data_IF_221068365655
#
_entry.id   IF_221068365655
#
_cell.length_a   1.000
_cell.length_b   1.000
_cell.length_c   1.000
_cell.angle_alpha   90.00
_cell.angle_beta   90.00
_cell.angle_gamma   90.00
#
_symmetry.space_group_name_H-M   'P 1'
#
loop_
_entity.id
_entity.type
_entity.pdbx_description
1 polymer ?
#
# COMPACT_ATOMS: atom_id res chain seq x y z
N UNK A 1 -24.16 40.61 -73.11
CA UNK A 1 -22.88 40.68 -72.41
C UNK A 1 -23.41 40.47 -70.91
N UNK A 2 -23.08 39.11 -70.53
CA UNK A 2 -23.26 38.62 -68.77
C UNK A 2 -21.57 39.26 -68.02
N UNK A 3 -21.27 39.85 -67.55
CA UNK A 3 -20.53 40.26 -66.34
C UNK A 3 -20.31 38.98 -65.35
N UNK A 4 -19.32 37.98 -65.68
CA UNK A 4 -18.89 37.19 -64.37
C UNK A 4 -18.22 38.00 -63.49
N UNK A 5 -18.55 38.35 -62.32
CA UNK A 5 -18.14 38.31 -60.86
C UNK A 5 -17.43 37.04 -60.51
N UNK A 6 -15.86 37.32 -60.07
CA UNK A 6 -15.43 36.67 -59.51
C UNK A 6 -15.13 36.94 -57.91
N UNK A 7 -16.37 36.06 -57.13
CA UNK A 7 -16.04 36.13 -56.03
C UNK A 7 -14.83 35.49 -55.35
N UNK A 8 -13.57 36.07 -54.81
CA UNK A 8 -12.19 35.44 -54.09
C UNK A 8 -12.49 34.69 -52.98
N UNK A 9 -12.40 33.59 -52.49
CA UNK A 9 -13.06 33.65 -51.15
C UNK A 9 -11.76 33.24 -50.46
N UNK A 10 -11.29 34.11 -49.36
CA UNK A 10 -10.12 33.91 -48.67
C UNK A 10 -10.23 33.01 -47.72
N UNK A 11 -9.92 32.03 -47.74
CA UNK A 11 -9.76 31.20 -46.17
C UNK A 11 -8.68 31.67 -45.54
N UNK A 12 -9.49 31.94 -44.28
CA UNK A 12 -8.22 31.97 -43.02
C UNK A 12 -7.98 30.99 -42.68
N UNK A 13 -6.84 30.35 -42.89
CA UNK A 13 -6.64 29.00 -42.61
C UNK A 13 -6.03 29.72 -40.71
N UNK A 14 -6.92 29.55 -40.02
CA UNK A 14 -6.50 29.44 -38.53
C UNK A 14 -5.86 28.23 -38.07
N UNK A 15 -4.49 28.67 -38.25
CA UNK A 15 -3.64 27.51 -37.11
C UNK A 15 -3.85 27.51 -35.55
N UNK A 16 -4.14 26.33 -35.69
CA UNK A 16 -4.41 26.23 -33.69
C UNK A 16 -3.34 26.44 -33.37
N UNK A 17 -3.10 27.87 -32.58
CA UNK A 17 -2.40 27.95 -31.64
C UNK A 17 -1.46 27.39 -30.75
N UNK A 18 -0.63 26.52 -30.82
CA UNK A 18 -0.06 25.26 -29.91
C UNK A 18 -0.27 26.28 -28.49
N UNK A 19 -0.88 25.82 -27.81
CA UNK A 19 -0.55 26.01 -26.48
C UNK A 19 0.90 24.98 -25.69
N UNK A 20 2.27 25.32 -25.98
CA UNK A 20 2.89 24.86 -25.27
C UNK A 20 2.65 25.29 -23.64
N UNK A 21 2.15 24.27 -22.85
CA UNK A 21 1.49 24.75 -21.34
C UNK A 21 3.04 23.94 -20.86
N UNK A 22 4.04 25.24 -20.92
CA UNK A 22 5.11 24.66 -19.89
C UNK A 22 4.45 24.10 -18.84
N UNK A 23 5.31 22.76 -18.44
CA UNK A 23 5.01 22.25 -17.74
C UNK A 23 5.67 22.99 -16.20
N UNK A 24 4.49 23.49 -15.22
CA UNK A 24 4.27 23.63 -14.16
C UNK A 24 5.15 22.70 -12.94
N UNK A 25 5.97 22.02 -12.97
CA UNK A 25 6.58 21.63 -12.11
C UNK A 25 7.97 22.03 -11.97
N UNK A 26 8.35 22.35 -10.09
CA UNK A 26 7.97 21.53 -9.37
C UNK A 26 6.61 22.41 -8.85
N UNK A 27 5.76 21.18 -8.19
CA UNK A 27 4.56 22.25 -7.69
C UNK A 27 4.06 23.66 -7.05
N UNK A 28 3.70 24.49 -7.54
CA UNK A 28 3.14 25.53 -6.90
C UNK A 28 2.20 25.55 -5.62
N UNK A 29 2.29 26.25 -4.93
CA UNK A 29 1.57 26.89 -3.49
C UNK A 29 0.50 27.54 -3.95
N UNK A 30 -0.43 26.95 -3.90
CA UNK A 30 -1.87 27.80 -3.95
C UNK A 30 -2.47 28.84 -3.02
N UNK A 31 -2.51 28.13 -2.23
CA UNK A 31 -3.29 28.71 -0.63
C UNK A 31 -2.33 27.88 0.80
N UNK A 32 -2.54 28.68 1.57
CA UNK A 32 -2.67 28.23 3.04
C UNK A 32 -3.50 28.47 3.97
N UNK A 33 -4.02 27.37 4.63
CA UNK A 33 -5.02 27.63 5.60
C UNK A 33 -5.05 26.62 6.53
N UNK A 34 -6.07 26.68 7.27
CA UNK A 34 -6.26 25.62 8.63
C UNK A 34 -7.17 24.57 8.53
N UNK A 35 -7.12 23.52 8.84
CA UNK A 35 -8.34 22.16 8.62
C UNK A 35 -7.99 21.64 9.90
N UNK A 36 -9.34 22.02 11.06
CA UNK A 36 -9.96 21.22 12.21
C UNK A 36 -8.26 21.15 13.29
N UNK A 37 -7.65 22.94 13.21
CA UNK A 37 -6.70 23.14 13.99
C UNK A 37 -5.15 22.96 13.59
N UNK A 38 -4.87 22.30 12.67
CA UNK A 38 -3.80 21.88 11.30
C UNK A 38 -3.21 22.59 10.88
N UNK A 39 -1.99 23.65 10.01
CA UNK A 39 -2.08 24.30 8.96
C UNK A 39 -2.48 23.16 7.66
N UNK A 40 -2.49 23.48 6.45
CA UNK A 40 -3.70 22.98 5.43
C UNK A 40 -2.51 23.85 4.02
N UNK A 41 -1.65 23.03 3.15
CA UNK A 41 -1.09 24.01 2.17
C UNK A 41 -2.08 23.28 0.99
N UNK A 42 -2.50 24.09 0.11
CA UNK A 42 -3.08 23.06 -1.35
C UNK A 42 -1.60 23.78 -2.27
N UNK A 43 -1.30 22.55 -3.19
CA UNK A 43 -0.35 23.03 -4.35
C UNK A 43 -1.13 22.40 -5.60
N UNK A 44 -1.08 22.77 -6.85
CA UNK A 44 -1.33 22.55 -7.96
C UNK A 44 0.25 22.29 -8.53
N UNK A 45 -0.19 21.75 -9.78
CA UNK A 45 1.07 20.98 -10.23
C UNK A 45 0.66 20.78 -12.14
N UNK A 46 1.35 20.54 -13.10
CA UNK A 46 1.25 20.43 -14.40
C UNK A 46 2.04 19.02 -14.61
N UNK A 47 1.49 18.29 -15.10
CA UNK A 47 2.23 16.89 -15.90
C UNK A 47 3.62 17.02 -16.23
N UNK A 48 4.37 16.10 -15.57
CA UNK A 48 5.59 16.38 -16.24
C UNK A 48 5.53 15.54 -17.70
N UNK A 49 6.65 15.54 -18.53
CA UNK A 49 6.41 14.67 -19.79
C UNK A 49 6.91 13.53 -20.15
N UNK A 50 7.70 13.31 -19.15
CA UNK A 50 8.02 11.48 -18.90
C UNK A 50 7.19 10.94 -18.13
N UNK A 51 6.36 11.46 -17.36
CA UNK A 51 4.62 10.59 -17.07
C UNK A 51 4.03 10.23 -17.88
N UNK A 52 3.86 10.92 -19.16
CA UNK A 52 3.50 10.48 -20.83
C UNK A 52 1.90 10.17 -20.53
N UNK A 53 1.10 11.70 -20.08
CA UNK A 53 -0.12 12.01 -20.21
C UNK A 53 -0.14 12.51 -22.03
N UNK A 54 -1.03 12.16 -22.69
CA UNK A 54 -1.50 12.17 -23.72
C UNK A 54 -2.16 13.68 -24.41
N UNK A 55 -2.53 14.31 -23.24
CA UNK A 55 -3.24 15.72 -23.07
C UNK A 55 -2.92 16.31 -21.62
N UNK A 56 -2.20 17.54 -21.87
CA UNK A 56 -2.22 18.91 -20.73
C UNK A 56 -3.16 18.50 -19.26
N UNK A 57 -2.66 18.31 -18.30
CA UNK A 57 -3.09 18.25 -16.81
C UNK A 57 -2.14 19.02 -16.21
N UNK A 58 -3.45 19.78 -15.38
CA UNK A 58 -3.65 20.35 -13.74
C UNK A 58 -4.42 19.38 -12.99
N UNK A 59 -3.10 19.24 -11.68
CA UNK A 59 -3.59 18.48 -10.71
C UNK A 59 -3.33 19.45 -9.39
N UNK A 60 -4.27 18.97 -8.73
CA UNK A 60 -3.98 19.52 -7.19
C UNK A 60 -3.76 18.46 -5.89
N UNK A 61 -3.43 18.41 -4.89
CA UNK A 61 -2.68 17.77 -3.41
C UNK A 61 -2.69 18.76 -2.31
N UNK A 62 -2.99 18.40 -1.42
CA UNK A 62 -3.14 19.10 0.01
C UNK A 62 -1.96 18.26 0.70
N UNK A 63 -1.27 19.27 1.04
CA UNK A 63 -0.57 18.88 2.51
C UNK A 63 -1.07 19.16 3.59
N UNK A 64 -1.26 18.16 4.73
CA UNK A 64 -2.25 18.73 5.80
C UNK A 64 -0.82 18.06 7.06
N UNK A 65 -0.09 19.56 7.88
CA UNK A 65 0.79 19.83 8.65
C UNK A 65 0.36 18.86 9.56
N UNK A 66 1.44 17.93 10.65
CA UNK A 66 1.00 17.34 11.90
C UNK A 66 0.87 18.85 12.85
N UNK A 67 -0.29 18.56 14.10
CA UNK A 67 -0.22 19.79 14.92
C UNK A 67 0.99 20.37 15.48
N UNK A 68 2.47 19.57 15.68
CA UNK A 68 3.45 20.11 16.23
C UNK A 68 4.16 19.14 14.82
N UNK A 69 5.34 20.39 14.65
CA UNK A 69 6.38 19.88 13.38
C UNK A 69 7.22 19.42 13.94
N UNK A 70 8.02 18.22 14.11
CA UNK A 70 8.82 17.47 14.39
C UNK A 70 10.20 17.06 13.09
N UNK A 71 11.37 17.24 13.35
CA UNK A 71 12.10 16.82 12.40
C UNK A 71 11.89 15.53 12.24
N UNK A 72 12.33 15.35 10.45
CA UNK A 72 11.99 14.03 10.05
C UNK A 72 10.61 13.41 10.52
N UNK A 73 9.48 14.38 10.38
CA UNK A 73 8.57 13.63 10.76
C UNK A 73 7.78 12.89 9.70
N UNK A 74 7.00 11.73 9.83
CA UNK A 74 6.79 10.78 8.98
C UNK A 74 5.39 11.61 8.27
N UNK A 75 5.22 10.67 7.05
CA UNK A 75 4.14 11.07 5.91
C UNK A 75 3.05 9.87 5.89
N UNK A 76 2.06 10.40 5.71
CA UNK A 76 1.02 9.67 5.48
C UNK A 76 0.38 9.80 4.15
N UNK A 77 -0.06 9.07 3.32
CA UNK A 77 -0.30 9.14 1.82
C UNK A 77 -1.66 8.57 1.71
N UNK A 78 -2.52 9.45 1.36
CA UNK A 78 -4.57 8.86 1.18
C UNK A 78 -4.68 9.19 -0.30
N UNK A 79 -4.67 8.02 -0.63
CA UNK A 79 -5.72 8.19 -1.94
C UNK A 79 -7.42 7.97 -1.65
N UNK A 80 -8.11 8.52 -2.27
CA UNK A 80 -9.41 8.51 -2.34
C UNK A 80 -9.92 7.68 -2.73
N UNK A 81 -11.79 7.74 -2.34
CA UNK A 81 -12.47 6.57 -3.26
C UNK A 81 -12.92 7.40 -4.33
N UNK A 82 -14.00 6.77 -5.20
CA UNK A 82 -14.65 7.19 -6.35
C UNK A 82 -16.05 7.91 -5.98
N UNK A 83 -15.91 9.07 -6.62
CA UNK A 83 -17.01 10.30 -5.89
C UNK A 83 -16.51 11.19 -4.94
N UNK A 84 -14.91 10.98 -4.75
CA UNK A 84 -14.38 11.86 -3.67
C UNK A 84 -13.30 12.35 -4.65
N UNK A 85 -13.12 14.06 -4.53
CA UNK A 85 -11.72 14.35 -4.86
C UNK A 85 -10.85 14.72 -3.72
N UNK A 86 -9.96 15.31 -3.14
CA UNK A 86 -8.85 15.77 -2.44
C UNK A 86 -9.57 16.39 -1.74
N UNK A 87 -10.65 17.18 -1.75
CA UNK A 87 -11.42 18.19 -0.46
C UNK A 87 -12.53 17.29 0.00
N UNK A 88 -13.10 16.71 -0.68
CA UNK A 88 -14.05 16.09 0.07
C UNK A 88 -13.74 14.44 0.77
N UNK A 89 -12.48 14.27 0.23
CA UNK A 89 -11.82 13.28 1.10
C UNK A 89 -10.88 13.52 2.76
N UNK A 90 -10.34 14.90 2.34
CA UNK A 90 -9.85 15.47 3.85
C UNK A 90 -10.96 16.05 4.12
N UNK A 91 -12.19 16.55 4.11
CA UNK A 91 -13.74 16.77 4.71
C UNK A 91 -14.45 15.68 5.46
N UNK A 92 -13.91 14.28 5.17
CA UNK A 92 -14.62 13.45 5.74
C UNK A 92 -13.74 13.37 6.87
N UNK A 93 -12.57 13.87 7.34
CA UNK A 93 -12.10 13.48 8.57
C UNK A 93 -12.43 14.83 9.53
N UNK A 94 -13.32 15.26 9.27
CA UNK A 94 -13.75 16.42 10.06
C UNK A 94 -14.71 15.56 11.27
N UNK A 95 -15.23 14.75 10.63
CA UNK A 95 -16.05 13.57 11.67
C UNK A 95 -15.28 12.23 12.03
N UNK A 96 -15.43 12.11 13.23
CA UNK A 96 -14.77 10.50 14.14
C UNK A 96 -15.64 9.50 13.13
N UNK A 97 -15.25 8.51 12.79
CA UNK A 97 -16.05 7.34 12.26
C UNK A 97 -16.36 7.11 10.98
N UNK A 98 -16.19 8.59 10.16
CA UNK A 98 -16.33 8.06 8.65
C UNK A 98 -15.00 8.39 8.32
N UNK A 99 -15.23 7.53 7.28
CA UNK A 99 -13.68 6.96 6.22
C UNK A 99 -12.23 6.95 7.60
N UNK A 100 -12.32 6.08 8.32
CA UNK A 100 -11.39 6.43 9.13
C UNK A 100 -10.08 6.27 9.05
N UNK A 101 -9.76 5.43 7.80
CA UNK A 101 -8.36 5.36 6.94
C UNK A 101 -7.79 6.84 6.43
N UNK A 102 -9.16 7.62 5.96
CA UNK A 102 -8.81 9.21 5.41
C UNK A 102 -8.00 10.12 6.60
N UNK A 103 -7.82 9.66 8.31
CA UNK A 103 -7.91 10.11 9.15
C UNK A 103 -5.90 10.20 9.42
N UNK A 104 -5.08 10.85 9.10
CA UNK A 104 -4.06 10.92 9.96
C UNK A 104 -3.49 10.87 11.00
N UNK A 105 -2.69 10.29 11.94
CA UNK A 105 -1.95 10.38 12.93
C UNK A 105 -1.68 12.18 13.06
N UNK A 106 -1.53 12.71 14.57
CA UNK A 106 -1.86 13.90 14.67
C UNK A 106 -0.33 14.65 14.83
N UNK A 107 0.65 13.73 14.88
CA UNK A 107 1.86 13.89 14.61
C UNK A 107 2.88 13.89 13.11
N UNK A 108 1.70 13.20 11.79
CA UNK A 108 1.98 12.78 11.01
C UNK A 108 1.97 13.78 9.81
N UNK A 109 2.99 14.21 9.01
CA UNK A 109 2.17 14.96 7.79
C UNK A 109 1.64 14.03 7.13
N UNK A 110 0.00 14.41 6.12
CA UNK A 110 -0.80 14.01 4.94
C UNK A 110 -0.76 14.77 4.47
N UNK A 111 -0.52 13.88 2.84
CA UNK A 111 -0.76 13.95 1.74
C UNK A 111 -1.57 13.30 1.22
N UNK A 112 -2.71 14.14 0.63
CA UNK A 112 -4.22 14.02 -0.03
C UNK A 112 -3.56 14.37 -1.46
N UNK A 113 -4.00 13.02 -2.59
CA UNK A 113 -3.89 13.37 -3.68
C UNK A 113 -4.65 12.82 -4.50
N UNK A 114 -5.00 13.74 -5.74
CA UNK A 114 -6.24 13.87 -6.11
C UNK A 114 -6.10 12.54 -7.45
N UNK A 115 -6.93 12.03 -8.01
CA UNK A 115 -7.36 11.13 -8.91
C UNK A 115 -8.41 11.86 -10.00
N UNK A 116 -8.76 11.73 -11.04
CA UNK A 116 -9.71 12.65 -12.07
C UNK A 116 -10.70 11.29 -12.49
N UNK A 117 -11.05 9.93 -11.72
CA UNK A 117 -11.33 9.73 -11.91
C UNK A 117 -13.45 9.93 -11.82
N UNK A 118 -13.71 10.78 -11.13
CA UNK A 118 -15.05 11.05 -11.24
C UNK A 118 -15.04 11.91 -12.92
N UNK A 119 -13.95 12.17 -13.54
CA UNK A 119 -14.34 13.34 -14.65
C UNK A 119 -13.99 12.25 -15.82
N UNK A 120 -13.94 10.87 -15.35
CA UNK A 120 -13.65 9.96 -16.62
C UNK A 120 -12.14 9.95 -17.19
N UNK A 121 -11.18 11.09 -16.37
CA UNK A 121 -10.23 10.87 -17.03
C UNK A 121 -9.21 10.27 -16.95
N UNK A 122 -8.86 10.04 -15.28
CA UNK A 122 -7.63 9.27 -14.71
C UNK A 122 -8.17 8.28 -13.77
N UNK A 123 -7.59 7.08 -13.57
CA UNK A 123 -7.86 6.81 -12.38
C UNK A 123 -6.47 6.27 -11.50
N UNK A 124 -6.77 5.61 -10.06
CA UNK A 124 -5.21 5.20 -9.89
C UNK A 124 -4.64 4.16 -10.79
N UNK A 125 -5.40 3.40 -11.56
CA UNK A 125 -4.20 2.40 -12.81
C UNK A 125 -4.62 3.01 -13.84
N UNK A 126 -4.72 4.57 -14.05
CA UNK A 126 -4.24 5.22 -15.40
C UNK A 126 -5.55 5.60 -16.36
N UNK A 127 -5.70 5.46 -17.65
CA UNK A 127 -6.18 6.77 -18.05
C UNK A 127 -7.33 5.32 -18.62
N UNK A 128 -6.81 4.06 -19.03
CA UNK A 128 -7.55 2.57 -19.19
C UNK A 128 -8.57 2.32 -18.13
N UNK A 129 -9.76 1.61 -18.55
CA UNK A 129 -10.75 1.04 -17.93
C UNK A 129 -10.44 -0.24 -16.92
N UNK A 130 -9.17 -0.84 -17.68
CA UNK A 130 -8.61 -2.03 -17.40
C UNK A 130 -6.94 -1.84 -16.57
N UNK A 131 -6.37 -2.30 -15.43
CA UNK A 131 -4.64 -2.38 -15.31
C UNK A 131 -4.39 -2.96 -16.20
N UNK A 132 -3.43 -2.64 -16.48
CA UNK A 132 -2.32 -3.53 -16.99
C UNK A 132 -0.82 -3.45 -16.01
N UNK A 133 -0.10 -4.38 -16.64
CA UNK A 133 1.65 -4.34 -15.86
C UNK A 133 2.32 -3.20 -15.92
N UNK A 134 1.86 -2.05 -16.90
CA UNK A 134 2.87 -1.38 -17.19
C UNK A 134 2.65 -0.22 -16.32
N UNK A 135 3.47 0.73 -15.65
CA UNK A 135 3.82 2.00 -14.70
C UNK A 135 2.61 2.78 -15.46
N UNK A 136 1.81 3.61 -15.12
CA UNK A 136 0.89 3.86 -15.55
C UNK A 136 1.39 5.79 -15.36
N UNK A 137 0.83 6.45 -16.13
CA UNK A 137 1.06 8.44 -15.83
C UNK A 137 0.80 8.48 -14.42
N UNK A 138 -0.61 8.13 -13.79
CA UNK A 138 -0.79 8.49 -12.73
C UNK A 138 -0.36 7.53 -11.73
N UNK A 139 0.32 6.68 -11.75
CA UNK A 139 1.50 6.04 -10.17
C UNK A 139 2.58 6.68 -10.40
N UNK A 140 3.42 7.23 -11.68
CA UNK A 140 4.55 8.15 -11.88
C UNK A 140 4.29 9.16 -11.18
N UNK A 141 2.78 9.68 -11.35
CA UNK A 141 2.02 11.46 -10.84
C UNK A 141 2.53 11.13 -8.99
N UNK A 142 1.55 10.28 -9.01
CA UNK A 142 1.79 10.16 -7.46
C UNK A 142 3.22 9.52 -6.50
N UNK A 143 4.17 8.91 -7.23
CA UNK A 143 5.25 8.76 -6.92
C UNK A 143 5.89 10.05 -6.45
N UNK A 144 6.40 10.33 -7.55
CA UNK A 144 7.20 12.07 -7.80
C UNK A 144 6.57 12.59 -6.57
N UNK A 145 5.05 13.17 -6.59
CA UNK A 145 4.45 13.92 -5.70
C UNK A 145 4.85 13.28 -4.39
N UNK A 146 4.65 12.32 -4.22
CA UNK A 146 5.24 11.85 -2.52
C UNK A 146 6.76 12.34 -2.38
N UNK A 147 7.48 12.13 -3.16
CA UNK A 147 9.17 12.11 -3.45
C UNK A 147 9.84 13.22 -3.19
N UNK A 148 8.55 14.45 -4.03
CA UNK A 148 8.79 16.21 -3.50
C UNK A 148 8.10 16.33 -2.48
N UNK A 149 7.34 15.97 -1.67
CA UNK A 149 6.76 16.67 -0.68
C UNK A 149 7.98 16.00 0.61
N UNK A 150 8.39 14.99 0.69
CA UNK A 150 9.13 14.37 1.59
C UNK A 150 10.37 15.04 1.40
N UNK A 151 11.08 15.20 0.11
CA UNK A 151 12.34 16.81 0.14
C UNK A 151 11.52 18.13 0.68
N UNK A 152 10.44 18.75 0.28
CA UNK A 152 10.07 19.62 0.68
C UNK A 152 10.09 20.39 2.10
N UNK A 153 9.14 19.08 2.55
CA UNK A 153 8.78 19.25 3.96
C UNK A 153 10.11 18.29 4.93
N UNK A 154 11.22 18.13 4.43
CA UNK A 154 12.39 17.36 5.17
C UNK A 154 11.82 16.23 5.93
N UNK A 155 10.71 15.12 5.30
CA UNK A 155 10.39 14.56 5.88
C UNK A 155 11.43 12.95 5.86
N UNK A 156 10.98 11.99 7.31
CA UNK A 156 11.53 10.46 7.29
C UNK A 156 10.94 9.77 5.92
N UNK A 157 12.09 9.77 4.99
CA UNK A 157 11.96 8.76 3.61
C UNK A 157 11.40 7.38 3.75
N UNK A 158 12.14 6.80 5.38
CA UNK A 158 12.00 5.43 6.33
C UNK A 158 10.58 4.84 6.53
N UNK A 159 9.62 6.63 6.77
CA UNK A 159 8.59 6.50 7.30
C UNK A 159 7.61 7.05 6.32
N UNK A 160 7.07 6.22 5.49
CA UNK A 160 5.85 6.60 4.25
C UNK A 160 5.03 5.51 3.84
N UNK A 161 3.95 5.84 4.42
CA UNK A 161 2.65 4.89 4.78
C UNK A 161 1.39 5.36 3.61
N UNK A 162 1.01 4.89 2.93
CA UNK A 162 0.01 4.64 1.63
C UNK A 162 -1.16 3.96 2.10
N UNK A 163 -2.39 4.59 2.02
CA UNK A 163 -3.49 4.53 2.52
C UNK A 163 -4.54 4.47 1.50
N UNK A 164 -5.73 4.17 1.28
CA UNK A 164 -7.32 4.35 0.61
C UNK A 164 -8.39 3.78 0.60
N UNK A 165 -9.37 3.91 0.27
CA UNK A 165 -10.64 3.33 0.41
C UNK A 165 -11.29 3.20 -0.75
N UNK A 166 -11.68 2.04 -1.17
CA UNK A 166 -12.42 1.49 -2.15
C UNK A 166 -11.52 1.72 -3.59
N UNK A 167 -11.88 3.07 -4.31
CA UNK A 167 -11.05 2.85 -5.42
C UNK A 167 -9.66 3.49 -5.21
N UNK A 168 -9.42 4.15 -3.88
CA UNK A 168 -8.23 4.36 -3.13
C UNK A 168 -7.78 3.34 -2.64
N UNK A 169 -8.22 2.17 -2.01
CA UNK A 169 -7.69 0.71 -2.03
C UNK A 169 -7.28 0.24 -3.01
N UNK A 170 -7.67 0.20 -3.64
CA UNK A 170 -7.42 -0.52 -5.39
C UNK A 170 -6.09 -0.23 -5.58
N UNK A 171 -6.35 1.64 -5.50
CA UNK A 171 -4.61 2.50 -5.97
C UNK A 171 -3.64 2.06 -5.07
N UNK A 172 -3.93 1.82 -3.90
CA UNK A 172 -3.38 1.81 -2.57
C UNK A 172 -2.36 0.22 -2.59
N UNK A 173 -2.82 -1.03 -3.03
CA UNK A 173 -2.48 -1.78 -3.61
C UNK A 173 -1.72 -2.12 -4.67
N UNK A 174 -2.37 -1.06 -5.76
CA UNK A 174 -1.76 -1.41 -7.19
C UNK A 174 -0.49 -0.17 -7.53
N UNK A 175 -0.53 0.68 -6.74
CA UNK A 175 0.54 1.65 -6.70
C UNK A 175 1.64 1.37 -5.58
N UNK A 176 1.37 0.66 -3.92
CA UNK A 176 1.91 0.81 -3.49
C UNK A 176 2.68 -0.64 -3.15
N UNK A 177 2.56 -1.73 -3.72
CA UNK A 177 3.60 -2.46 -3.76
C UNK A 177 4.25 -3.01 -4.68
N UNK A 178 4.30 -2.16 -5.89
CA UNK A 178 5.62 -2.54 -6.43
C UNK A 178 6.84 -1.26 -6.00
N UNK A 179 6.33 -0.36 -5.17
CA UNK A 179 6.87 0.48 -5.09
C UNK A 179 7.50 0.45 -3.50
N UNK A 180 8.05 -0.81 -2.46
CA UNK A 180 8.45 -1.01 -1.41
C UNK A 180 9.91 -0.45 -1.36
N UNK A 181 10.47 0.59 -2.58
CA UNK A 181 11.86 1.24 -2.17
C UNK A 181 11.03 2.59 -2.10
N UNK A 182 9.69 3.19 -1.69
CA UNK A 182 9.41 4.26 -1.39
C UNK A 182 8.14 4.25 0.35
N UNK A 183 7.26 2.94 0.36
CA UNK A 183 6.75 3.07 1.14
C UNK A 183 7.27 1.77 2.05
N UNK A 184 7.15 1.94 3.60
CA UNK A 184 7.03 1.33 4.12
C UNK A 184 6.48 -0.10 4.68
N UNK A 185 4.97 0.43 4.34
CA UNK A 185 3.92 -0.36 4.96
C UNK A 185 2.70 0.36 3.98
N UNK A 186 1.84 -0.47 3.82
CA UNK A 186 0.45 0.23 3.05
C UNK A 186 -0.66 -0.50 3.49
N UNK A 187 -1.99 0.05 3.73
CA UNK A 187 -3.26 -0.29 4.25
C UNK A 187 -4.71 -0.47 3.29
N UNK A 188 -5.05 -0.86 2.86
CA UNK A 188 -5.87 -1.07 1.24
C UNK A 188 -7.60 -1.05 2.40
N UNK A 189 -8.58 -0.07 2.43
CA UNK A 189 -9.91 -0.25 3.49
C UNK A 189 -10.63 -0.89 2.09
N UNK A 190 -11.40 -2.15 2.45
CA UNK A 190 -12.29 -2.37 0.95
C UNK A 190 -12.09 -2.07 -0.24
N UNK A 191 -10.90 -2.34 -0.36
CA UNK A 191 -10.80 -1.93 -2.21
C UNK A 191 -11.30 -2.50 -3.59
N UNK A 192 -11.60 -2.23 -4.14
CA UNK A 192 -12.63 -2.15 -5.30
C UNK A 192 -11.60 -2.78 -6.29
N UNK A 193 -11.96 -4.25 -5.94
CA UNK A 193 -10.85 -5.06 -6.67
C UNK A 193 -9.42 -5.02 -6.56
N UNK A 194 -8.54 -6.26 -6.78
CA UNK A 194 -7.30 -6.14 -7.33
C UNK A 194 -6.64 -6.98 -8.08
N UNK A 195 -7.21 -6.04 -9.33
CA UNK A 195 -7.01 -6.50 -10.62
C UNK A 195 -5.68 -5.69 -10.74
N UNK A 196 -5.33 -4.19 -10.16
CA UNK A 196 -4.79 -3.50 -10.28
C UNK A 196 -3.53 -3.74 -10.19
N UNK A 197 -3.42 -4.40 -8.42
CA UNK A 197 -2.46 -4.99 -7.80
C UNK A 197 -1.87 -6.55 -8.54
N UNK A 198 -3.09 -7.18 -8.76
CA UNK A 198 -2.43 -8.55 -9.83
C UNK A 198 -1.70 -8.39 -10.75
N UNK A 199 -1.97 -6.94 -11.66
CA UNK A 199 -1.33 -6.79 -12.80
C UNK A 199 -0.05 -6.44 -12.82
N UNK A 200 0.13 -5.71 -11.72
CA UNK A 200 1.37 -4.44 -11.50
C UNK A 200 2.23 -6.01 -10.89
N UNK A 201 1.95 -6.76 -10.05
CA UNK A 201 2.79 -7.74 -9.52
C UNK A 201 3.41 -8.96 -9.88
N UNK A 202 2.24 -9.39 -11.24
CA UNK A 202 2.17 -10.10 -12.12
C UNK A 202 2.25 -11.91 -11.29
N UNK A 203 0.83 -11.19 -10.78
CA UNK A 203 0.62 -12.35 -10.03
C UNK A 203 -0.24 -13.50 -10.80
N UNK A 204 -0.25 -14.74 -10.55
CA UNK A 204 -1.52 -15.46 -11.37
C UNK A 204 -2.43 -15.35 -12.11
N UNK A 205 -2.58 -15.80 -12.95
CA UNK A 205 -2.18 -16.54 -14.48
C UNK A 205 -0.97 -16.07 -14.53
N UNK A 206 -0.52 -15.01 -14.48
CA UNK A 206 0.90 -13.88 -15.08
C UNK A 206 1.89 -14.60 -14.25
N UNK A 207 2.89 -14.33 -15.00
CA UNK A 207 4.42 -14.40 -14.90
C UNK A 207 5.34 -13.90 -14.64
N UNK A 208 6.09 -13.31 -13.35
CA UNK A 208 6.72 -12.07 -13.57
C UNK A 208 8.19 -12.48 -14.86
N UNK A 209 8.20 -11.40 -15.72
CA UNK A 209 9.45 -11.81 -16.52
C UNK A 209 10.52 -11.70 -15.99
N UNK A 210 11.52 -12.02 -16.55
CA UNK A 210 13.00 -12.51 -15.54
C UNK A 210 13.90 -11.32 -16.01
N UNK A 211 13.13 -10.33 -16.45
CA UNK A 211 14.17 -8.76 -17.01
C UNK A 211 12.90 -8.01 -15.99
N UNK A 212 12.35 -8.29 -15.41
CA UNK A 212 11.70 -6.93 -14.10
C UNK A 212 12.07 -7.56 -12.60
N UNK A 213 12.85 -6.54 -12.33
CA UNK A 213 13.37 -6.52 -10.51
C UNK A 213 11.69 -5.82 -9.94
N UNK A 214 11.46 -6.23 -9.10
CA UNK A 214 10.56 -5.53 -8.20
C UNK A 214 11.16 -5.22 -6.90
N UNK A 215 11.38 -4.17 -6.33
CA UNK A 215 11.72 -4.42 -4.49
C UNK A 215 11.00 -5.30 -4.12
N UNK A 216 11.58 -5.32 -2.81
CA UNK A 216 10.61 -5.94 -1.54
C UNK A 216 9.41 -5.39 -1.23
N UNK A 217 8.21 -5.82 -1.32
CA UNK A 217 6.97 -5.12 -1.47
C UNK A 217 7.07 -4.66 0.30
N UNK A 218 6.05 -3.41 0.40
CA UNK A 218 5.60 -2.98 1.27
C UNK A 218 4.89 -4.18 2.80
N UNK A 219 5.58 -3.88 3.80
CA UNK A 219 3.97 -4.58 4.45
C UNK A 219 2.79 -4.40 4.20
N UNK A 220 1.52 -5.09 3.60
CA UNK A 220 0.18 -5.29 3.34
C UNK A 220 -0.67 -5.40 4.44
N UNK A 221 -1.64 -4.27 4.87
CA UNK A 221 -2.99 -4.30 5.82
C UNK A 221 -3.80 -4.43 4.94
N UNK A 222 -5.06 -5.27 4.84
CA UNK A 222 -6.06 -5.11 4.35
C UNK A 222 -7.39 -5.58 4.94
N UNK A 223 -8.26 -4.95 4.93
CA UNK A 223 -9.56 -5.92 5.63
C UNK A 223 -10.66 -5.09 4.41
N UNK A 224 -11.42 -6.53 4.13
CA UNK A 224 -12.51 -6.57 3.09
C UNK A 224 -13.94 -7.04 3.52
N UNK A 225 -14.71 -6.92 2.97
CA UNK A 225 -16.22 -7.47 3.45
C UNK A 225 -15.97 -8.70 2.26
N UNK A 226 -16.30 -10.26 2.57
CA UNK A 226 -17.09 -11.25 2.07
C UNK A 226 -18.54 -10.92 1.12
N UNK A 227 -19.42 -10.21 1.13
CA UNK A 227 -20.37 -9.74 0.96
C UNK A 227 -20.39 -8.78 0.52
N UNK A 228 -19.38 -8.12 -0.32
CA UNK A 228 -19.36 -6.67 -1.20
C UNK A 228 -18.66 -7.69 -2.40
N UNK A 229 -19.38 -6.96 -3.58
CA UNK A 229 -19.40 -7.53 -4.89
C UNK A 229 -18.05 -7.23 -5.31
N UNK A 230 -17.55 -6.16 -4.35
CA UNK A 230 -16.03 -5.52 -5.46
C UNK A 230 -14.55 -6.43 -4.68
N UNK A 231 -15.16 -7.44 -3.72
CA UNK A 231 -13.69 -7.76 -3.08
C UNK A 231 -13.49 -9.41 -3.93
N UNK A 232 -14.43 -9.47 -5.16
CA UNK A 232 -14.14 -10.59 -5.93
C UNK A 232 -12.05 -10.70 -6.32
N UNK A 233 -11.89 -12.16 -6.58
CA UNK A 233 -10.56 -12.38 -6.74
C UNK A 233 -9.57 -11.89 -5.67
N UNK A 234 -10.01 -11.76 -3.87
CA UNK A 234 -9.02 -11.21 -3.23
C UNK A 234 -8.82 -12.52 -2.64
N UNK A 235 -9.39 -13.88 -2.99
CA UNK A 235 -8.34 -15.10 -2.87
C UNK A 235 -7.26 -15.73 -3.25
N UNK A 236 -7.68 -15.34 -4.76
CA UNK A 236 -6.46 -15.30 -5.29
C UNK A 236 -5.10 -14.03 -5.32
N UNK A 237 -6.18 -13.03 -4.75
CA UNK A 237 -4.48 -12.31 -4.39
C UNK A 237 -4.35 -13.00 -2.87
N UNK A 238 -4.67 -12.94 -2.39
CA UNK A 238 -3.64 -13.94 -1.11
C UNK A 238 -3.42 -15.19 -0.82
N UNK A 239 -4.13 -15.68 -2.12
CA UNK A 239 -3.32 -16.75 -2.47
C UNK A 239 -1.54 -16.57 -3.11
N UNK A 240 -1.45 -15.97 -3.48
CA UNK A 240 -0.42 -14.92 -4.51
C UNK A 240 0.63 -14.60 -3.36
N UNK A 241 -0.09 -13.52 -2.55
CA UNK A 241 0.90 -12.92 -1.85
C UNK A 241 1.60 -14.04 -0.55
N UNK A 242 0.74 -15.10 -0.22
CA UNK A 242 1.37 -16.40 0.70
C UNK A 242 2.38 -17.43 -0.84
N UNK A 243 1.89 -17.70 -1.86
CA UNK A 243 3.13 -18.03 -2.66
C UNK A 243 4.22 -17.42 -2.77
N UNK A 244 4.43 -16.18 -2.92
CA UNK A 244 5.38 -15.14 -3.34
C UNK A 244 6.01 -15.00 -1.68
N UNK A 245 5.20 -14.98 -1.04
CA UNK A 245 6.38 -15.23 0.53
C UNK A 245 6.08 -13.59 0.53
N UNK A 246 5.23 -12.83 0.49
CA UNK A 246 5.01 -11.07 0.98
C UNK A 246 4.43 -11.18 2.10
N UNK A 247 4.33 -9.68 2.57
CA UNK A 247 3.86 -9.87 4.00
C UNK A 247 2.44 -9.17 3.76
N UNK A 248 1.43 -10.18 4.53
CA UNK A 248 0.07 -10.20 4.13
C UNK A 248 -0.74 -10.11 5.55
N UNK A 249 -1.56 -8.93 6.17
CA UNK A 249 -2.18 -8.92 7.43
C UNK A 249 -3.48 -8.69 6.92
N UNK A 250 -4.54 -9.75 6.93
CA UNK A 250 -5.89 -9.65 6.36
C UNK A 250 -6.63 -9.66 7.03
N UNK A 251 -8.01 -8.82 6.79
CA UNK A 251 -8.88 -9.04 7.80
C UNK A 251 -10.34 -8.82 6.74
N UNK A 252 -11.57 -10.05 7.26
CA UNK A 252 -13.07 -9.55 6.45
C UNK A 252 -13.83 -10.19 7.75
N UNK A 253 -15.22 -9.54 7.41
CA UNK A 253 -16.42 -9.31 7.93
C UNK A 253 -17.32 -9.36 7.07
N UNK A 254 -18.60 -9.66 6.88
CA UNK A 254 -19.88 -9.12 6.67
C UNK A 254 -20.73 -7.63 6.50
N UNK A 255 -19.89 -7.15 6.25
CA UNK A 255 -20.47 -5.41 6.27
C UNK A 255 -20.31 -4.91 4.92
N UNK A 256 -20.60 -5.49 4.26
CA UNK A 256 -20.69 -5.20 2.74
C UNK A 256 -19.43 -3.72 2.03
N UNK A 257 -19.74 -2.92 0.92
CA UNK A 257 -18.64 -1.94 0.65
C UNK A 257 -18.47 -0.69 1.94
N UNK A 258 -18.52 -1.01 2.99
CA UNK A 258 -18.93 0.06 4.61
C UNK A 258 -17.24 0.09 4.93
N UNK A 259 -17.32 1.77 5.39
CA UNK A 259 -16.06 2.08 5.51
C UNK A 259 -16.17 2.93 6.33
N UNK A 260 -17.29 2.83 7.67
CA UNK A 260 -17.46 3.01 8.56
C UNK A 260 -17.22 2.74 10.06
N UNK A 261 -17.16 3.50 11.40
CA UNK A 261 -16.64 3.06 12.26
C UNK A 261 -17.47 1.32 12.99
N UNK A 262 -18.78 1.82 12.81
CA UNK A 262 -19.71 0.79 13.05
C UNK A 262 -19.75 -0.68 12.61
N UNK A 263 -19.84 -0.75 11.58
CA UNK A 263 -19.42 -1.62 10.42
C UNK A 263 -18.32 -2.38 10.80
N UNK A 264 -17.16 -1.42 10.80
CA UNK A 264 -15.57 -2.39 11.29
C UNK A 264 -15.28 -2.92 12.60
N UNK A 265 -16.18 -2.08 13.49
CA UNK A 265 -16.01 -1.96 15.24
C UNK A 265 -15.54 -3.78 15.34
N UNK A 266 -16.38 -4.58 14.71
CA UNK A 266 -16.45 -6.46 15.00
C UNK A 266 -14.72 -6.90 14.60
N UNK A 267 -14.25 -6.51 13.86
CA UNK A 267 -13.06 -6.54 13.30
C UNK A 267 -11.85 -5.96 13.84
N UNK A 268 -12.53 -4.36 14.34
CA UNK A 268 -11.38 -3.06 14.29
C UNK A 268 -10.21 -3.36 15.16
N UNK A 269 -10.45 -4.13 16.27
CA UNK A 269 -9.45 -4.22 17.45
C UNK A 269 -8.30 -4.35 16.56
N UNK A 270 -8.93 -6.03 15.92
CA UNK A 270 -7.34 -6.67 15.43
C UNK A 270 -7.07 -6.10 14.39
N UNK A 271 -7.42 -5.45 13.43
CA UNK A 271 -6.92 -4.75 12.33
C UNK A 271 -6.15 -3.65 12.87
N UNK A 272 -6.62 -3.16 13.69
CA UNK A 272 -5.42 -1.89 14.40
C UNK A 272 -4.78 -2.14 15.55
N UNK A 273 -4.51 -3.74 15.69
CA UNK A 273 -3.79 -3.88 16.66
C UNK A 273 -2.22 -4.68 16.04
N UNK A 274 -1.83 -4.44 15.17
CA UNK A 274 -0.56 -4.38 14.04
C UNK A 274 -0.44 -2.86 13.90
N UNK A 275 0.89 -2.31 14.41
CA UNK A 275 1.16 -1.17 14.52
C UNK A 275 2.15 -1.09 12.83
N UNK A 276 1.20 -0.93 12.10
CA UNK A 276 1.68 -1.11 10.71
C UNK A 276 2.70 0.85 10.37
N UNK A 277 2.14 1.71 11.16
CA UNK A 277 3.02 3.01 11.04
C UNK A 277 4.05 3.07 11.61
N UNK A 278 4.50 2.08 12.53
CA UNK A 278 6.18 1.83 13.45
C UNK A 278 6.83 0.89 12.43
N UNK A 279 6.56 0.32 11.09
CA UNK A 279 7.13 -0.32 10.24
C UNK A 279 7.78 0.88 9.86
N UNK A 280 9.55 0.70 9.49
CA UNK A 280 10.33 1.50 8.69
C UNK A 280 11.09 0.40 7.56
N UNK A 281 11.35 1.83 6.12
CA UNK A 281 11.47 0.67 5.09
C UNK A 281 13.15 0.65 4.80
N UNK A 282 13.71 1.14 5.63
CA UNK A 282 15.33 0.58 6.38
C UNK A 282 15.60 -0.50 7.30
N UNK A 283 14.06 -1.18 7.34
CA UNK A 283 14.09 -2.49 8.87
C UNK A 283 13.67 -3.77 7.93
N UNK A 284 14.22 -4.80 7.89
CA UNK A 284 13.85 -5.90 7.52
C UNK A 284 12.54 -6.13 8.11
N UNK A 285 12.02 -7.36 7.47
CA UNK A 285 10.99 -7.35 8.47
C UNK A 285 10.36 -9.80 8.29
N UNK A 286 9.51 -10.07 9.17
CA UNK A 286 9.18 -11.72 8.84
C UNK A 286 8.06 -11.37 8.48
N UNK A 287 7.98 -12.59 7.39
CA UNK A 287 6.94 -13.06 6.63
C UNK A 287 6.09 -14.02 6.88
N UNK A 288 5.18 -14.63 7.29
CA UNK A 288 4.20 -15.18 7.90
C UNK A 288 3.69 -16.20 6.83
N UNK A 289 3.80 -17.28 6.40
CA UNK A 289 3.10 -17.66 5.35
C UNK A 289 3.00 -19.38 5.41
N UNK A 290 1.71 -20.30 5.32
CA UNK A 290 0.86 -21.17 5.55
C UNK A 290 0.64 -21.78 6.87
N UNK A 291 0.44 -20.55 7.41
CA UNK A 291 -0.18 -20.00 9.30
C UNK A 291 -1.13 -21.53 9.50
N UNK A 292 -0.89 -22.27 10.58
CA UNK A 292 -1.83 -22.71 11.38
C UNK A 292 -2.98 -22.17 11.75
N UNK A 293 -3.23 -20.91 11.99
CA UNK A 293 -3.79 -20.92 12.71
C UNK A 293 -4.86 -19.29 11.51
N UNK A 294 -4.56 -19.45 10.36
CA UNK A 294 -5.20 -18.43 9.70
C UNK A 294 -6.71 -18.76 9.13
N UNK A 295 -7.71 -18.08 8.77
CA UNK A 295 -8.83 -19.05 8.65
C UNK A 295 -8.84 -19.04 7.11
N UNK A 296 -9.96 -20.11 6.98
CA UNK A 296 -10.23 -20.51 5.74
C UNK A 296 -10.79 -19.10 4.56
N UNK A 297 -10.36 -18.52 3.80
CA UNK A 297 -10.67 -17.36 3.20
C UNK A 297 -12.29 -17.93 2.11
N UNK A 298 -13.09 -16.84 2.46
CA UNK A 298 -14.64 -17.02 2.28
C UNK A 298 -14.60 -16.62 0.41
N UNK A 299 -13.89 -15.80 -0.20
CA UNK A 299 -14.28 -16.21 -1.77
C UNK A 299 -13.38 -17.49 -2.05
N UNK A 300 -13.97 -17.78 -3.52
CA UNK A 300 -15.36 -16.78 -4.40
C UNK A 300 -16.32 -17.08 -3.57
N UNK A 301 -17.10 -17.82 -2.79
CA UNK A 301 -18.46 -18.02 -3.08
C UNK A 301 -18.98 -17.28 -2.09
N UNK A 302 -18.57 -16.15 -1.61
CA UNK A 302 -18.96 -15.00 -0.67
C UNK A 302 -19.96 -15.75 0.03
N UNK A 303 -19.14 -15.77 1.15
CA UNK A 303 -20.06 -16.74 2.11
C UNK A 303 -21.22 -15.92 2.90
N UNK A 304 -22.09 -16.45 2.79
CA UNK A 304 -23.36 -16.13 3.42
C UNK A 304 -23.38 -16.54 5.05
N UNK A 305 -22.88 -17.10 5.86
CA UNK A 305 -22.50 -17.27 7.36
C UNK A 305 -22.05 -15.90 7.79
N UNK A 306 -21.89 -14.59 7.33
CA UNK A 306 -21.93 -13.90 8.17
C UNK A 306 -20.35 -14.32 9.46
N UNK A 307 -19.38 -14.48 9.13
CA UNK A 307 -17.99 -14.99 9.62
C UNK A 307 -16.90 -14.00 9.17
N UNK A 308 -16.54 -13.55 10.41
CA UNK A 308 -15.17 -12.91 10.03
C UNK A 308 -14.28 -13.96 10.05
N UNK A 309 -12.88 -13.36 9.60
CA UNK A 309 -11.76 -14.16 9.48
C UNK A 309 -10.45 -12.96 9.37
N UNK A 310 -9.26 -14.02 9.62
CA UNK A 310 -8.27 -13.37 9.04
C UNK A 310 -7.06 -13.80 8.68
N UNK A 311 -6.02 -13.61 7.91
CA UNK A 311 -4.61 -13.88 7.80
C UNK A 311 -3.76 -13.34 8.55
N UNK A 312 -2.86 -14.23 9.41
CA UNK A 312 -1.67 -13.47 10.19
C UNK A 312 -1.65 -12.34 11.10
N UNK A 313 -3.28 -12.26 11.75
CA UNK A 313 -3.57 -11.44 12.72
C UNK A 313 -2.78 -11.01 13.70
N UNK A 314 -2.29 -12.14 14.05
CA UNK A 314 -1.81 -12.38 15.73
C UNK A 314 -0.10 -12.38 15.56
N UNK A 315 0.30 -12.56 14.36
CA UNK A 315 1.84 -12.49 14.23
C UNK A 315 2.55 -11.22 14.99
N UNK A 316 3.91 -10.94 15.52
CA UNK A 316 4.62 -9.54 16.12
C UNK A 316 5.52 -10.22 16.16
N UNK A 317 6.68 -9.22 15.80
CA UNK A 317 8.12 -9.13 16.22
C UNK A 317 8.31 -7.76 16.62
N UNK A 318 9.85 -7.94 17.07
CA UNK A 318 10.73 -6.82 17.53
C UNK A 318 12.15 -7.01 17.43
N UNK A 319 12.70 -6.23 17.78
CA UNK A 319 14.34 -5.94 18.04
C UNK A 319 15.21 -6.67 17.21
N UNK A 320 14.87 -6.76 16.24
CA UNK A 320 15.81 -6.83 14.64
C UNK A 320 17.28 -6.35 14.58
N UNK A 321 18.19 -7.12 14.24
CA UNK A 321 19.73 -7.27 14.00
C UNK A 321 19.84 -8.06 12.87
N UNK A 322 20.36 -7.11 12.07
CA UNK A 322 20.63 -7.28 10.71
C UNK A 322 21.88 -6.99 10.20
N UNK A 323 23.27 -7.75 10.32
CA UNK A 323 24.65 -7.89 10.00
C UNK A 323 24.56 -8.68 8.60
N UNK A 324 25.82 -8.57 8.30
CA UNK A 324 26.44 -9.30 7.19
C UNK A 324 25.95 -11.07 7.46
N UNK A 325 26.68 -11.65 8.73
CA UNK A 325 27.08 -12.87 8.81
C UNK A 325 25.90 -13.42 9.45
N UNK A 326 24.87 -12.92 10.10
CA UNK A 326 23.67 -12.92 10.84
C UNK A 326 22.51 -12.36 10.90
N UNK A 327 21.22 -12.77 10.96
CA UNK A 327 20.20 -11.80 10.94
C UNK A 327 19.13 -12.63 12.26
N UNK A 328 18.87 -11.60 13.08
CA UNK A 328 17.95 -11.74 14.34
C UNK A 328 16.61 -11.20 14.99
N UNK A 329 15.63 -11.52 14.90
CA UNK A 329 14.56 -10.90 15.23
C UNK A 329 13.48 -11.95 16.49
N UNK A 330 12.90 -11.28 17.35
CA UNK A 330 12.23 -11.79 18.22
C UNK A 330 11.24 -12.28 17.52
N UNK A 331 10.03 -13.14 17.52
CA UNK A 331 8.80 -13.35 16.94
C UNK A 331 8.08 -14.00 18.55
N UNK A 332 6.81 -13.59 18.54
CA UNK A 332 5.86 -13.56 19.19
C UNK A 332 4.01 -13.87 18.69
N UNK A 333 3.15 -14.41 19.34
CA UNK A 333 2.05 -13.64 19.57
C UNK A 333 1.46 -12.95 19.84
N UNK A 334 0.50 -11.92 19.40
CA UNK A 334 -0.45 -11.21 20.40
C UNK A 334 -1.05 -12.12 21.81
N UNK A 335 -0.61 -11.21 23.20
CA UNK A 335 -1.54 -11.78 23.77
C UNK A 335 -2.75 -11.97 24.01
N UNK A 336 -3.38 -13.04 24.57
CA UNK A 336 -5.27 -12.56 24.90
C UNK A 336 -5.25 -10.75 25.46
N UNK A 337 -4.42 -10.59 26.75
CA UNK A 337 -4.89 -9.02 27.81
C UNK A 337 -4.28 -8.08 26.90
N UNK A 338 -3.74 -8.13 25.47
CA UNK A 338 -3.47 -6.89 24.55
C UNK A 338 -4.58 -6.79 24.11
N UNK A 339 -5.37 -7.39 23.30
CA UNK A 339 -6.35 -7.15 22.46
C UNK A 339 -7.74 -7.36 22.81
N UNK A 340 -8.52 -6.23 22.78
CA UNK A 340 -10.34 -6.41 23.20
C UNK A 340 -10.67 -6.87 21.28
N UNK A 341 -10.88 -8.39 21.34
CA UNK A 341 -11.58 -8.56 19.92
C UNK A 341 -12.26 -9.83 20.69
N UNK A 342 -13.52 -10.04 19.98
CA UNK A 342 -14.13 -11.41 19.19
C UNK A 342 -13.93 -12.56 19.30
N UNK A 343 -12.45 -12.24 18.19
CA UNK A 343 -11.76 -13.46 17.46
C UNK A 343 -11.46 -14.32 18.61
N UNK A 344 -10.53 -15.78 18.72
CA UNK A 344 -10.19 -16.35 19.55
C UNK A 344 -8.85 -16.29 19.31
N UNK A 345 -8.15 -15.87 20.22
CA UNK A 345 -6.51 -15.23 20.17
C UNK A 345 -5.53 -17.11 20.44
N UNK A 346 -5.24 -17.26 19.71
CA UNK A 346 -4.56 -18.63 19.16
C UNK A 346 -3.42 -18.34 20.39
N UNK A 347 -2.82 -19.71 21.09
CA UNK A 347 -2.04 -19.77 22.11
C UNK A 347 -0.67 -20.17 21.44
N UNK A 348 -0.54 -21.13 20.12
CA UNK A 348 0.46 -21.12 19.62
C UNK A 348 -0.14 -21.11 17.82
N UNK A 349 1.03 -21.11 17.14
CA UNK A 349 1.15 -21.33 15.57
C UNK A 349 1.87 -21.73 14.75
N UNK A 350 1.86 -22.44 13.96
CA UNK A 350 2.86 -22.85 13.34
C UNK A 350 3.02 -21.83 11.92
N UNK A 351 3.85 -21.33 11.50
CA UNK A 351 4.46 -20.80 10.59
C UNK A 351 5.28 -21.22 9.80
N UNK A 352 5.83 -21.27 8.21
CA UNK A 352 6.61 -20.77 7.74
C UNK A 352 7.41 -18.85 7.61
N UNK A 353 8.71 -19.02 8.13
CA UNK A 353 8.96 -17.10 8.08
C UNK A 353 9.87 -17.63 7.21
N UNK A 354 9.99 -16.25 6.55
CA UNK A 354 10.60 -15.78 5.25
C UNK A 354 11.12 -14.45 6.09
N UNK A 355 12.45 -13.97 5.26
CA UNK A 355 13.11 -12.45 5.94
C UNK A 355 12.19 -11.93 4.32
N UNK A 356 12.61 -10.43 4.59
CA UNK A 356 12.19 -9.40 3.71
C UNK A 356 12.81 -7.99 3.78
N UNK A 357 13.63 -7.43 2.92
CA UNK A 357 13.79 -6.06 2.96
C UNK A 357 15.20 -6.32 4.05
N UNK A 358 16.02 -7.39 3.55
CA UNK A 358 17.92 -7.18 4.03
C UNK A 358 18.34 -5.81 3.87
N UNK A 359 18.69 -5.20 4.92
CA UNK A 359 19.86 -4.22 4.94
C UNK A 359 21.12 -4.71 4.53
N UNK A 360 22.01 -5.35 5.19
CA UNK A 360 23.09 -6.00 5.50
C UNK A 360 23.37 -7.48 5.15
N UNK A 361 22.26 -7.93 5.95
CA UNK A 361 22.29 -9.74 4.99
C UNK A 361 21.67 -10.29 3.91
N UNK A 362 22.51 -10.81 3.41
CA UNK A 362 22.48 -11.53 1.75
C UNK A 362 22.52 -12.84 1.84
N UNK A 363 21.95 -13.53 1.66
CA UNK A 363 22.05 -15.27 1.41
C UNK A 363 22.13 -15.18 -0.26
N UNK A 364 23.12 -15.98 -0.34
CA UNK A 364 23.23 -16.17 -2.75
C UNK A 364 22.23 -17.04 -2.40
N UNK A 365 22.00 -17.30 -3.91
CA UNK A 365 21.37 -17.77 -4.27
C UNK A 365 21.65 -19.35 -4.00
N UNK A 366 20.84 -20.69 -3.24
CA UNK A 366 21.55 -22.20 -2.95
C UNK A 366 22.00 -21.80 -1.78
N UNK A 367 22.36 -20.46 -1.50
CA UNK A 367 23.24 -20.84 0.21
C UNK A 367 22.36 -21.48 1.58
N UNK A 368 23.27 -22.43 2.03
CA UNK A 368 22.73 -22.92 3.42
C UNK A 368 23.32 -22.05 4.14
N UNK A 369 22.24 -21.74 5.17
CA UNK A 369 22.36 -21.11 6.18
C UNK A 369 21.85 -21.57 7.20
N UNK A 370 22.28 -21.55 8.35
CA UNK A 370 21.78 -22.25 9.60
C UNK A 370 20.54 -21.39 10.15
N UNK A 371 19.52 -21.89 10.79
CA UNK A 371 19.20 -21.27 12.06
C UNK A 371 18.49 -21.64 13.52
N UNK A 372 18.10 -20.48 14.11
CA UNK A 372 18.13 -21.21 15.98
C UNK A 372 16.55 -20.85 15.97
N UNK A 373 15.60 -21.45 16.63
CA UNK A 373 14.11 -20.97 17.21
C UNK A 373 14.21 -21.20 18.62
N UNK A 374 14.22 -21.09 19.49
CA UNK A 374 14.37 -21.51 20.77
C UNK A 374 14.86 -22.44 20.86
N UNK A 375 14.53 -23.94 21.05
CA UNK A 375 14.83 -25.32 21.56
C UNK A 375 15.36 -25.72 20.02
N UNK A 376 14.52 -25.43 18.91
CA UNK A 376 14.61 -25.66 17.74
C UNK A 376 15.99 -25.21 16.58
N UNK A 377 16.33 -26.02 16.08
CA UNK A 377 17.84 -25.63 15.22
C UNK A 377 17.30 -26.24 13.99
N UNK A 378 18.32 -25.96 12.92
CA UNK A 378 18.04 -26.82 11.39
C UNK A 378 18.83 -25.98 10.52
N UNK A 379 18.76 -26.41 9.30
CA UNK A 379 19.64 -26.00 8.13
C UNK A 379 18.70 -25.66 6.90
N UNK A 380 19.12 -24.72 6.07
CA UNK A 380 17.77 -24.15 4.74
C UNK A 380 18.74 -23.33 4.07
N UNK A 381 17.98 -23.89 2.58
CA UNK A 381 18.67 -23.03 1.38
C UNK A 381 17.90 -22.13 1.45
N UNK A 382 18.54 -20.83 0.88
CA UNK A 382 18.35 -19.86 0.04
C UNK A 382 17.44 -19.87 -1.20
N UNK A 383 16.60 -19.83 -1.97
CA UNK A 383 15.58 -20.02 -2.92
C UNK A 383 16.83 -19.49 -3.96
N UNK A 384 16.21 -19.22 -5.17
CA UNK A 384 16.91 -18.80 -6.83
C UNK A 384 16.92 -17.12 -6.61
N UNK A 385 16.17 -16.70 -5.70
CA UNK A 385 16.64 -15.06 -5.33
C UNK A 385 17.21 -14.73 -4.47
N UNK A 386 18.01 -15.51 -3.25
CA UNK A 386 18.39 -15.46 -1.69
C UNK A 386 17.19 -15.39 -0.98
N UNK A 387 16.30 -15.74 -0.67
CA UNK A 387 15.14 -15.98 0.06
C UNK A 387 15.21 -16.64 1.01
N UNK A 388 15.49 -16.88 2.22
CA UNK A 388 15.56 -17.51 3.22
C UNK A 388 14.60 -17.58 3.99
N UNK A 389 14.30 -18.84 4.04
CA UNK A 389 12.46 -19.33 4.39
C UNK A 389 13.05 -20.56 5.33
N UNK A 390 12.59 -20.05 7.10
CA UNK A 390 12.52 -21.46 7.68
C UNK A 390 11.18 -21.45 7.92
N UNK A 391 10.90 -23.20 7.80
CA UNK A 391 9.49 -23.70 7.78
C UNK A 391 9.01 -24.09 8.92
N UNK A 392 7.86 -23.91 9.46
CA UNK A 392 6.45 -24.83 10.30
C UNK A 392 7.54 -24.21 11.95
N UNK A 393 7.76 -22.72 11.89
CA UNK A 393 8.09 -22.29 13.25
C UNK A 393 7.15 -22.17 14.19
N UNK A 394 6.81 -22.83 15.00
CA UNK A 394 6.15 -23.22 16.44
C UNK A 394 6.36 -21.86 17.25
N UNK A 395 5.45 -21.02 17.12
CA UNK A 395 5.74 -19.66 17.57
C UNK A 395 4.36 -19.52 18.33
N UNK A 396 4.42 -19.25 19.87
CA UNK A 396 3.79 -18.54 21.13
C UNK A 396 3.26 -17.57 21.40
N UNK A 397 2.64 -16.90 22.45
CA UNK A 397 2.64 -15.49 23.20
C UNK A 397 3.99 -15.34 23.50
N UNK A 398 5.14 -16.33 24.11
CA UNK A 398 6.33 -16.53 24.74
C UNK A 398 7.22 -15.65 23.37
N UNK A 399 8.20 -14.38 23.83
CA UNK A 399 8.55 -14.20 23.18
C UNK A 399 10.13 -15.11 22.62
N UNK A 400 10.41 -15.32 21.32
CA UNK A 400 11.29 -16.46 21.10
C UNK A 400 12.31 -15.65 19.91
N UNK A 401 13.64 -15.59 20.18
CA UNK A 401 14.58 -15.03 19.04
C UNK A 401 14.89 -16.68 18.26
N UNK A 402 14.09 -16.02 16.63
CA UNK A 402 14.80 -16.44 15.59
C UNK A 402 16.13 -16.07 14.95
N UNK A 403 17.39 -16.50 15.31
CA UNK A 403 18.66 -16.49 14.61
C UNK A 403 19.00 -17.25 13.68
N UNK A 404 19.65 -16.57 12.15
CA UNK A 404 20.06 -16.98 10.72
C UNK A 404 21.27 -16.45 10.89
N UNK A 405 22.14 -17.74 10.28
CA UNK A 405 23.60 -17.12 10.55
C UNK A 405 24.04 -18.19 9.23
N UNK A 406 25.23 -16.91 8.35
CA UNK A 406 25.62 -17.88 6.94
C UNK A 406 26.44 -19.25 7.70
N UNK A 407 26.79 -20.07 6.72
CA UNK A 407 27.62 -21.15 7.59
C UNK A 407 28.90 -20.71 6.91
N UNK A 408 30.20 -21.06 7.52
CA UNK A 408 31.76 -21.08 7.07
C UNK A 408 31.97 -21.71 6.30
#
# INVERSE_FOLDING_TARGET
MYKAIVASIIILVLTPAAFSQESTWPPEKQKESEFTGRKLDTFKHGAKKEWGYAQPQRDTFLVLHPKEVKPKAPLYVVLHSAGHDVHSCLACTSKAGNHDIYHSPPDFFALYVDCRANQGVDWWWGINKFPGPDVCPTEKRVIDTVKWVIKEYKLDENRVYLCGNSMGGSGTLGIGMPHGDVFAAIKANVPAEVKHVSSRMYFPPQELPANVNLPDPPIVVDYSAQNDGWSRGHDGFAKAMNDRKYALFMYWGPFGHANNHEAILKVNDLINSFDWLNVKKNESYPVFTNSSTNDPLPWPNQLSDKKSGQINAFFRWKNERDTAETFETTLLLVKPSELKTTFTIPTESNADVSLRRFQTFRAAPGETVRWSFGKSSGEVKADGRGLVTVPQLKITAEPTLLSIKKMK
#
